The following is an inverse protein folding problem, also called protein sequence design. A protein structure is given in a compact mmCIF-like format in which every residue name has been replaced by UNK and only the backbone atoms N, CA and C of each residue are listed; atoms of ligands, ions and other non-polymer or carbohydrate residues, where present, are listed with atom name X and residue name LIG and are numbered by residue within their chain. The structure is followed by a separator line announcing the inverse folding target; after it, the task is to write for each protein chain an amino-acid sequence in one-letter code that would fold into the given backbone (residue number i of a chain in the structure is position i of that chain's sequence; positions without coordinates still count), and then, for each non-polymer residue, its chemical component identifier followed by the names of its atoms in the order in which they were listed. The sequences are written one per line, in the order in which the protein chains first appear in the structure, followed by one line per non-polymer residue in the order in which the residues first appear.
data_IF_098443158068
#
_entry.id   IF_098443158068
#
_cell.length_a   1.000
_cell.length_b   1.000
_cell.length_c   1.000
_cell.angle_alpha   90.00
_cell.angle_beta   90.00
_cell.angle_gamma   90.00
#
_symmetry.space_group_name_H-M   'P 1'
#
loop_
_entity.id
_entity.type
_entity.pdbx_description
1 polymer ?
#
# COMPACT_ATOMS: atom_id res chain seq x y z
N UNK A 1 -35.79 -32.87 -18.10
CA UNK A 1 -34.97 -32.18 -19.09
C UNK A 1 -34.20 -30.83 -18.05
N UNK A 2 -33.06 -30.64 -17.90
CA UNK A 2 -32.91 -29.66 -17.36
C UNK A 2 -32.46 -28.21 -17.97
N UNK A 3 -32.84 -27.29 -17.60
CA UNK A 3 -32.50 -26.00 -18.26
C UNK A 3 -31.35 -25.44 -17.84
N UNK A 4 -30.44 -25.14 -18.29
CA UNK A 4 -29.25 -23.85 -17.97
C UNK A 4 -29.17 -22.49 -18.16
N UNK A 5 -29.44 -21.70 -17.22
CA UNK A 5 -29.09 -20.67 -16.97
C UNK A 5 -27.60 -19.89 -16.70
N UNK A 6 -27.39 -18.72 -17.41
CA UNK A 6 -26.13 -17.68 -17.72
C UNK A 6 -26.66 -17.10 -16.74
N UNK A 7 -26.23 -15.93 -15.82
CA UNK A 7 -26.89 -15.08 -15.47
C UNK A 7 -25.59 -13.93 -15.41
N UNK A 8 -25.34 -12.77 -16.09
CA UNK A 8 -24.23 -12.22 -16.42
C UNK A 8 -24.68 -10.44 -16.41
N UNK A 9 -23.63 -9.97 -14.82
CA UNK A 9 -23.80 -8.43 -14.93
C UNK A 9 -22.75 -7.78 -16.07
N UNK A 10 -23.12 -6.96 -16.43
CA UNK A 10 -21.85 -5.95 -17.40
C UNK A 10 -21.04 -5.88 -16.76
N UNK A 11 -21.60 -4.72 -15.56
CA UNK A 11 -20.48 -4.12 -14.37
C UNK A 11 -21.47 -4.37 -12.98
N UNK A 12 -20.54 -4.13 -11.81
CA UNK A 12 -20.86 -3.88 -10.68
C UNK A 12 -20.93 -2.70 -10.05
N UNK A 13 -22.19 -2.24 -9.60
CA UNK A 13 -22.10 -0.99 -8.53
C UNK A 13 -20.83 -0.30 -8.05
N UNK A 14 -19.87 0.48 -8.46
CA UNK A 14 -18.84 1.03 -7.51
C UNK A 14 -19.03 1.29 -6.11
N UNK A 15 -17.69 0.47 -5.62
CA UNK A 15 -17.82 -0.17 -3.84
C UNK A 15 -18.93 -1.51 -3.58
N UNK A 16 -18.93 -2.02 -4.50
CA UNK A 16 -19.76 -3.35 -4.40
C UNK A 16 -18.47 -4.76 -3.94
N UNK A 17 -18.96 -5.04 -2.48
CA UNK A 17 -18.11 -5.69 -1.72
C UNK A 17 -18.44 -7.07 -1.55
N UNK A 18 -19.53 -7.24 -1.51
CA UNK A 18 -20.99 -8.46 -1.34
C UNK A 18 -21.47 -8.74 -2.45
N UNK A 19 -21.65 -9.96 -3.25
CA UNK A 19 -22.97 -10.12 -3.79
C UNK A 19 -23.87 -11.44 -2.87
N UNK A 20 -24.53 -11.44 -3.04
CA UNK A 20 -25.58 -11.81 -2.65
C UNK A 20 -26.62 -12.58 -3.46
N UNK A 21 -26.49 -14.22 -3.37
CA UNK A 21 -27.76 -15.18 -4.61
C UNK A 21 -28.68 -15.77 -4.05
N UNK A 22 -30.07 -15.90 -3.74
CA UNK A 22 -30.93 -16.20 -3.29
C UNK A 22 -31.52 -16.99 -4.25
N UNK A 23 -31.44 -18.40 -3.54
CA UNK A 23 -32.25 -19.76 -4.22
C UNK A 23 -34.08 -19.63 -3.68
N UNK A 24 -34.72 -19.34 -5.01
CA UNK A 24 -36.08 -19.36 -4.24
C UNK A 24 -37.02 -20.23 -4.03
N UNK A 25 -37.79 -19.78 -3.07
CA UNK A 25 -38.84 -20.15 -2.30
C UNK A 25 -40.10 -21.06 -2.90
N UNK A 26 -40.54 -22.22 -2.34
CA UNK A 26 -41.90 -22.56 -2.66
C UNK A 26 -41.88 -23.64 -3.84
N UNK A 27 -41.05 -24.12 -4.38
CA UNK A 27 -40.84 -25.34 -5.37
C UNK A 27 -41.03 -26.96 -4.65
N UNK A 28 -41.34 -27.44 -5.19
CA UNK A 28 -41.83 -28.79 -5.10
C UNK A 28 -40.74 -29.79 -4.86
N UNK A 29 -39.87 -29.52 -5.54
CA UNK A 29 -38.53 -30.68 -6.07
C UNK A 29 -37.00 -29.74 -4.68
N UNK A 30 -36.94 -30.20 -3.74
CA UNK A 30 -35.42 -30.17 -2.86
C UNK A 30 -33.87 -29.60 -3.55
N UNK A 31 -33.85 -30.28 -4.88
CA UNK A 31 -32.67 -30.48 -5.45
C UNK A 31 -32.73 -28.86 -6.97
N UNK A 32 -33.91 -28.24 -7.16
CA UNK A 32 -34.18 -27.50 -7.77
C UNK A 32 -34.43 -25.74 -7.28
N UNK A 33 -33.57 -24.63 -7.88
CA UNK A 33 -32.60 -24.71 -8.23
C UNK A 33 -30.95 -24.95 -7.77
N UNK A 34 -30.19 -25.47 -9.12
CA UNK A 34 -28.58 -26.14 -8.53
C UNK A 34 -27.86 -24.81 -9.34
N UNK A 35 -26.69 -24.05 -8.28
CA UNK A 35 -25.58 -23.69 -8.92
C UNK A 35 -24.45 -24.52 -9.28
N UNK A 36 -23.96 -24.51 -10.21
CA UNK A 36 -22.78 -25.11 -10.85
C UNK A 36 -21.66 -24.03 -10.88
N UNK A 37 -21.66 -22.72 -10.96
CA UNK A 37 -20.31 -21.94 -10.69
C UNK A 37 -21.08 -20.25 -10.54
N UNK A 38 -19.94 -19.63 -10.05
CA UNK A 38 -20.22 -18.21 -9.57
C UNK A 38 -18.35 -17.60 -9.81
N UNK A 39 -18.86 -16.65 -11.06
CA UNK A 39 -17.29 -15.81 -10.98
C UNK A 39 -17.48 -14.44 -10.95
N UNK A 40 -16.39 -13.44 -10.06
CA UNK A 40 -16.20 -12.59 -9.84
C UNK A 40 -15.21 -12.20 -10.28
N UNK A 41 -15.29 -11.28 -11.25
CA UNK A 41 -13.87 -10.45 -11.98
C UNK A 41 -13.88 -9.11 -11.45
N UNK A 42 -12.83 -8.41 -10.63
CA UNK A 42 -12.58 -7.01 -10.40
C UNK A 42 -11.27 -7.08 -10.83
N UNK A 43 -11.05 -5.25 -11.02
CA UNK A 43 -9.87 -4.81 -11.82
C UNK A 43 -9.58 -3.94 -10.99
N UNK A 44 -8.18 -4.35 -10.16
CA UNK A 44 -7.48 -3.64 -9.12
C UNK A 44 -7.14 -2.18 -9.57
N UNK A 45 -7.50 -1.46 -8.22
CA UNK A 45 -7.08 0.11 -8.49
C UNK A 45 -5.90 0.45 -8.43
N UNK A 46 -4.84 1.08 -8.67
CA UNK A 46 -3.77 1.88 -8.06
C UNK A 46 -3.76 3.15 -8.02
N UNK A 47 -3.82 3.33 -6.50
CA UNK A 47 -3.37 4.82 -6.51
C UNK A 47 -1.78 4.99 -5.99
N UNK A 48 -1.06 5.91 -6.54
CA UNK A 48 0.27 6.20 -6.63
C UNK A 48 0.46 7.89 -6.10
N UNK A 49 1.04 7.55 -4.59
CA UNK A 49 1.21 8.90 -4.12
C UNK A 49 2.78 9.36 -4.58
N UNK A 50 3.49 10.33 -5.29
CA UNK A 50 4.43 10.88 -5.69
C UNK A 50 5.47 11.66 -4.31
N UNK A 51 4.82 11.75 -3.26
CA UNK A 51 5.00 12.72 -2.61
C UNK A 51 5.70 13.88 -2.63
N UNK A 52 4.61 14.73 -3.48
CA UNK A 52 4.88 16.37 -3.97
C UNK A 52 4.46 17.49 -2.74
N UNK A 53 2.91 16.47 -2.43
CA UNK A 53 1.98 17.08 -1.75
C UNK A 53 1.66 16.57 -0.41
N UNK A 54 0.91 16.90 0.77
CA UNK A 54 0.07 15.93 1.78
C UNK A 54 -1.13 15.55 1.23
N UNK A 55 -1.64 15.87 0.12
CA UNK A 55 -3.32 15.70 -0.29
C UNK A 55 -3.79 14.22 -0.03
N UNK A 56 -2.74 13.17 -0.12
CA UNK A 56 -2.97 11.68 -0.48
C UNK A 56 -3.06 10.80 0.97
N UNK A 57 -1.94 12.10 1.75
CA UNK A 57 -1.98 11.37 3.59
C UNK A 57 -2.76 11.90 4.12
N UNK A 58 -3.37 10.68 4.81
CA UNK A 58 -4.45 10.47 5.56
C UNK A 58 -3.70 11.36 7.13
N UNK A 59 -2.76 11.07 7.57
CA UNK A 59 -2.20 11.74 8.69
C UNK A 59 -0.48 11.82 8.66
N UNK A 60 0.27 12.75 9.03
CA UNK A 60 1.35 12.22 9.51
C UNK A 60 2.32 12.61 10.76
N UNK A 61 3.49 12.35 11.02
CA UNK A 61 4.47 12.81 12.34
C UNK A 61 4.54 14.14 11.71
N UNK A 62 4.87 14.94 12.77
CA UNK A 62 5.10 16.67 12.19
C UNK A 62 6.79 16.79 11.92
N UNK A 63 7.16 15.72 12.23
CA UNK A 63 9.19 15.94 12.01
C UNK A 63 9.02 15.81 10.29
N UNK A 64 8.23 15.87 9.39
CA UNK A 64 8.25 15.05 7.99
C UNK A 64 8.63 15.94 7.23
N UNK A 65 9.48 16.53 6.24
CA UNK A 65 9.37 17.84 5.19
C UNK A 65 9.81 16.79 3.58
N UNK A 66 9.44 17.78 2.73
CA UNK A 66 9.46 18.09 1.61
C UNK A 66 11.18 17.92 0.84
N UNK A 67 12.01 16.94 0.17
CA UNK A 67 13.38 17.55 -0.36
C UNK A 67 12.83 17.12 -2.13
N UNK A 68 13.14 18.10 -2.48
CA UNK A 68 13.10 18.40 -3.93
C UNK A 68 14.56 18.58 -4.68
N UNK A 69 15.20 18.53 -3.80
CA UNK A 69 16.92 18.54 -4.39
C UNK A 69 17.42 17.77 -5.13
N UNK A 70 18.43 17.28 -6.36
CA UNK A 70 18.88 16.65 -6.82
C UNK A 70 17.69 15.81 -7.17
N UNK A 71 16.56 15.82 -7.60
CA UNK A 71 15.30 15.24 -7.87
C UNK A 71 16.10 14.14 -9.60
N UNK A 72 16.71 15.01 -10.67
CA UNK A 72 17.17 14.44 -11.19
C UNK A 72 18.27 13.38 -11.59
N UNK A 73 19.05 13.25 -10.86
CA UNK A 73 20.02 12.67 -10.12
C UNK A 73 19.11 11.24 -9.31
N UNK A 74 18.17 11.59 -8.65
CA UNK A 74 17.31 10.74 -7.91
C UNK A 74 16.19 10.14 -8.38
N UNK A 75 16.06 10.33 -9.55
CA UNK A 75 15.09 9.74 -10.41
C UNK A 75 13.85 10.24 -9.73
N UNK A 76 13.29 11.16 -9.50
CA UNK A 76 11.68 11.40 -8.90
C UNK A 76 11.63 12.94 -8.70
N UNK A 77 10.68 13.05 -8.62
CA UNK A 77 10.40 14.92 -8.20
C UNK A 77 10.08 14.77 -6.42
N UNK A 78 9.91 14.61 -5.87
CA UNK A 78 10.15 14.92 -4.60
C UNK A 78 9.78 13.58 -3.83
N UNK A 79 10.43 13.76 -2.20
CA UNK A 79 10.31 13.01 -1.07
C UNK A 79 10.32 13.29 -0.01
N UNK A 80 9.45 12.84 0.99
CA UNK A 80 9.38 12.88 2.42
C UNK A 80 10.22 12.38 2.76
N UNK A 81 11.18 13.70 3.66
CA UNK A 81 12.36 12.87 4.48
C UNK A 81 12.26 13.49 6.38
N UNK A 82 12.96 12.81 6.91
CA UNK A 82 12.86 13.89 8.42
C UNK A 82 13.16 15.12 8.35
N UNK A 83 12.45 16.19 9.48
CA UNK A 83 13.81 17.60 9.53
C UNK A 83 14.72 17.44 10.65
N UNK A 84 14.69 16.42 11.16
CA UNK A 84 15.77 16.08 12.55
C UNK A 84 16.21 14.85 12.56
N UNK A 85 17.51 14.50 13.44
CA UNK A 85 17.89 13.29 13.46
C UNK A 85 16.82 12.55 14.78
N UNK A 86 15.99 12.07 14.27
CA UNK A 86 14.96 11.60 15.57
C UNK A 86 15.93 10.31 16.46
N UNK A 87 16.65 10.00 17.56
CA UNK A 87 17.21 9.37 18.35
C UNK A 87 15.98 8.35 18.24
N UNK A 88 14.98 8.70 18.85
CA UNK A 88 13.87 7.45 20.36
C UNK A 88 12.68 7.64 19.75
N UNK A 89 11.91 8.54 18.44
CA UNK A 89 10.35 8.86 17.80
C UNK A 89 11.21 8.53 16.87
N UNK A 90 10.25 7.13 16.19
CA UNK A 90 9.74 6.94 14.96
C UNK A 90 9.06 8.56 13.57
N UNK A 91 9.06 9.19 13.25
CA UNK A 91 8.36 9.68 11.99
C UNK A 91 7.34 8.61 11.54
N UNK A 92 6.24 9.30 11.07
CA UNK A 92 5.53 7.99 10.20
C UNK A 92 4.38 9.04 9.32
N UNK A 93 3.83 8.29 7.97
CA UNK A 93 3.14 8.70 7.24
C UNK A 93 1.31 7.92 6.98
N UNK A 94 0.39 8.05 7.20
CA UNK A 94 -0.23 6.72 7.07
C UNK A 94 -1.60 7.12 5.67
N UNK A 95 -1.99 6.32 5.17
CA UNK A 95 -3.00 6.43 3.81
C UNK A 95 -4.42 5.61 4.67
N UNK A 96 -4.92 6.63 3.92
CA UNK A 96 -6.47 5.35 4.23
C UNK A 96 -7.08 5.26 3.03
N UNK A 97 -7.38 3.69 2.64
CA UNK A 97 -7.68 3.58 1.33
C UNK A 97 -8.61 2.20 1.36
N UNK A 98 -9.79 2.12 1.47
CA UNK A 98 -10.68 1.27 1.19
C UNK A 98 -10.27 -0.22 0.74
N UNK A 99 -10.26 -1.69 1.16
CA UNK A 99 -9.49 -3.19 0.96
C UNK A 99 -8.57 -2.65 -0.24
N UNK A 100 -7.25 -2.23 1.03
CA UNK A 100 -6.29 -2.61 0.48
C UNK A 100 -5.78 -4.11 -0.01
N UNK A 101 -5.37 -4.32 -1.07
CA UNK A 101 -4.74 -5.56 -1.61
C UNK A 101 -3.48 -5.64 -1.70
N UNK A 102 -2.36 -4.71 -2.35
CA UNK A 102 -1.08 -4.49 -2.13
C UNK A 102 -0.51 -3.02 -1.79
N UNK A 103 0.07 -3.14 -1.45
CA UNK A 103 1.59 -1.80 -0.90
C UNK A 103 2.73 -1.68 -2.32
N UNK A 104 3.29 -0.57 -2.41
CA UNK A 104 4.47 -0.45 -3.03
C UNK A 104 5.25 0.85 -2.26
N UNK A 105 6.28 0.11 -1.79
CA UNK A 105 6.94 1.81 -1.41
C UNK A 105 8.32 2.12 -2.14
N UNK A 106 8.73 2.91 -1.97
CA UNK A 106 10.42 3.59 -2.91
C UNK A 106 10.81 3.93 -2.04
N UNK A 107 12.07 3.77 -1.23
CA UNK A 107 12.64 4.06 -0.16
C UNK A 107 14.42 4.76 -1.10
N UNK A 108 14.91 5.78 -0.95
CA UNK A 108 16.42 6.05 -1.25
C UNK A 108 17.18 6.63 -0.23
N UNK A 109 18.38 5.59 -0.16
CA UNK A 109 19.30 5.60 0.97
C UNK A 109 20.55 6.38 0.30
N UNK A 110 21.26 7.08 1.09
CA UNK A 110 22.72 8.04 1.23
C UNK A 110 23.67 6.39 1.38
N UNK A 111 23.83 5.14 0.34
CA UNK A 111 24.81 4.39 1.01
C UNK A 111 26.10 4.26 1.26
N UNK A 112 26.38 5.80 0.59
CA UNK A 112 27.98 5.72 0.84
C UNK A 112 28.16 5.95 1.77
N UNK A 113 27.35 7.17 3.07
CA UNK A 113 27.22 7.79 4.34
C UNK A 113 26.49 6.64 5.22
N UNK A 114 25.53 6.05 5.19
CA UNK A 114 25.24 4.84 6.28
C UNK A 114 24.33 3.63 5.47
N UNK A 115 25.27 2.72 6.42
CA UNK A 115 23.90 1.59 6.02
C UNK A 115 22.48 1.47 6.05
N UNK A 116 21.84 0.60 5.14
CA UNK A 116 20.51 0.97 4.93
C UNK A 116 19.76 0.50 6.26
N UNK A 117 18.66 1.38 7.02
CA UNK A 117 17.98 1.34 7.90
C UNK A 117 16.71 1.61 7.36
N UNK A 118 15.96 0.43 7.12
CA UNK A 118 14.82 0.28 6.46
C UNK A 118 13.48 0.41 7.59
N UNK A 119 12.35 1.26 6.72
CA UNK A 119 11.27 1.36 7.01
C UNK A 119 10.19 0.33 7.61
N UNK A 120 9.99 0.43 8.22
CA UNK A 120 8.81 -0.33 9.31
C UNK A 120 7.45 -0.29 8.35
N UNK A 121 6.41 -1.04 8.06
CA UNK A 121 5.52 -1.10 7.47
C UNK A 121 3.93 -1.67 8.39
N UNK A 122 3.13 -1.10 8.62
CA UNK A 122 1.89 -1.64 9.23
C UNK A 122 0.57 -1.44 8.51
N UNK A 123 -0.19 -2.43 9.11
CA UNK A 123 -1.90 -2.27 8.46
C UNK A 123 -2.68 -1.97 9.41
N UNK A 124 -4.44 -1.62 9.10
CA UNK A 124 -4.94 -1.32 9.86
C UNK A 124 -6.26 -1.39 9.20
N UNK A 125 -7.14 -1.70 9.98
CA UNK A 125 -8.92 -1.60 9.76
C UNK A 125 -9.04 -0.81 9.89
N UNK A 126 -9.25 0.11 11.45
CA UNK A 126 -9.86 1.47 11.73
C UNK A 126 -8.81 2.09 11.96
N UNK A 127 -7.37 2.46 11.48
CA UNK A 127 -6.66 3.66 11.96
C UNK A 127 -6.34 3.44 13.50
N UNK A 128 -6.39 2.75 14.24
CA UNK A 128 -6.49 3.12 15.79
C UNK A 128 -5.62 1.58 16.34
N UNK A 129 -5.90 0.36 15.77
CA UNK A 129 -5.01 -0.89 16.01
C UNK A 129 -3.95 -1.49 14.73
N UNK A 130 -2.40 -1.15 15.11
CA UNK A 130 -1.65 -1.27 13.92
C UNK A 130 -1.13 -2.67 14.23
N UNK A 131 -1.40 -3.83 13.00
CA UNK A 131 -0.16 -5.21 12.90
C UNK A 131 1.10 -4.57 12.17
N UNK A 132 2.04 -5.05 12.38
CA UNK A 132 2.97 -5.06 11.86
C UNK A 132 3.66 -5.85 10.49
N UNK A 133 3.48 -5.31 9.09
CA UNK A 133 3.43 -6.28 7.55
C UNK A 133 5.02 -5.91 7.38
N UNK A 134 5.31 -7.33 7.33
CA UNK A 134 6.65 -7.61 6.78
C UNK A 134 7.06 -7.35 5.19
N UNK A 135 7.36 -6.42 4.66
CA UNK A 135 7.53 -6.33 3.28
C UNK A 135 9.06 -7.07 2.85
N UNK A 136 8.78 -7.35 1.45
CA UNK A 136 10.03 -7.88 0.63
C UNK A 136 10.45 -6.96 0.04
N UNK A 137 11.86 -6.70 -0.50
CA UNK A 137 12.18 -5.59 -1.30
C UNK A 137 13.22 -6.06 -2.22
N UNK A 138 13.36 -5.20 -3.06
CA UNK A 138 14.39 -4.94 -4.40
C UNK A 138 14.98 -3.77 -4.51
N UNK A 139 16.69 -3.61 -4.24
CA UNK A 139 17.78 -2.84 -4.19
C UNK A 139 18.50 -2.65 -5.76
N UNK A 140 18.39 -1.30 -6.29
CA UNK A 140 18.83 -0.58 -7.40
C UNK A 140 20.01 0.38 -7.08
N UNK A 141 21.23 0.20 -6.58
CA UNK A 141 22.54 0.96 -6.90
C UNK A 141 22.09 2.53 -7.77
N UNK A 142 22.23 3.10 -7.22
CA UNK A 142 22.05 4.50 -8.47
C UNK A 142 22.99 5.30 -7.91
N UNK A 143 23.46 6.25 -9.03
CA UNK A 143 24.31 7.58 -9.05
C UNK A 143 25.83 7.06 -8.43
N UNK A 144 26.05 5.60 -9.46
CA UNK A 144 27.56 5.18 -9.28
C UNK A 144 27.35 4.41 -8.12
N UNK A 145 26.03 4.00 -7.10
CA UNK A 145 26.82 3.58 -6.25
C UNK A 145 26.61 4.04 -4.70
N UNK A 146 26.28 5.58 -4.71
CA UNK A 146 26.51 6.54 -3.53
C UNK A 146 25.77 5.97 -3.13
N UNK A 147 23.85 6.20 -3.85
CA UNK A 147 22.80 5.87 -3.16
C UNK A 147 21.82 4.19 -4.22
N UNK A 148 21.22 3.82 -3.29
CA UNK A 148 20.84 2.69 -3.39
C UNK A 148 18.87 3.03 -3.24
N UNK A 149 18.10 2.99 -4.28
CA UNK A 149 16.87 3.07 -4.37
C UNK A 149 16.54 1.72 -4.12
N UNK A 150 16.04 1.23 -2.73
CA UNK A 150 14.84 0.32 -2.26
C UNK A 150 13.73 0.15 -2.35
N UNK A 151 13.11 -0.54 -3.55
CA UNK A 151 11.53 -0.97 -3.61
C UNK A 151 11.08 -2.15 -3.09
N UNK A 152 10.10 -1.79 -2.17
CA UNK A 152 9.48 -2.46 -1.03
C UNK A 152 8.13 -2.55 -1.35
N UNK A 153 7.89 -4.35 -1.24
CA UNK A 153 6.79 -4.75 -1.93
C UNK A 153 5.96 -5.91 -0.31
N UNK A 154 4.69 -5.40 -0.39
CA UNK A 154 3.75 -6.03 0.68
C UNK A 154 2.56 -6.50 -0.51
N UNK A 155 2.63 -7.93 -0.67
CA UNK A 155 1.68 -8.46 -1.88
C UNK A 155 0.78 -9.02 -0.84
N UNK A 156 -0.61 -9.32 -1.95
CA UNK A 156 -1.61 -9.58 -1.22
C UNK A 156 -1.53 -10.59 -0.03
N UNK A 157 -0.57 -11.57 -0.25
CA UNK A 157 -0.76 -12.57 1.36
C UNK A 157 -0.31 -12.23 2.31
N UNK A 158 0.52 -10.98 2.10
CA UNK A 158 1.35 -10.06 3.54
C UNK A 158 -0.01 -9.01 3.92
N UNK A 159 -0.97 -8.53 3.42
CA UNK A 159 -1.93 -7.57 3.70
C UNK A 159 -3.04 -8.35 4.45
N UNK A 160 -3.06 -8.16 5.71
CA UNK A 160 -4.30 -8.59 6.62
C UNK A 160 -5.68 -8.36 6.14
N UNK A 161 -7.00 -8.95 6.05
CA UNK A 161 -8.04 -9.29 5.53
C UNK A 161 -9.03 -7.88 6.12
N UNK A 162 -9.69 -7.05 5.23
CA UNK A 162 -10.05 -6.01 5.75
C UNK A 162 -9.39 -4.58 6.04
N UNK A 163 -7.82 -4.58 5.79
CA UNK A 163 -6.99 -3.33 5.69
C UNK A 163 -7.88 -2.20 5.07
N UNK A 164 -7.79 -1.10 5.76
CA UNK A 164 -8.31 0.38 5.31
C UNK A 164 -7.43 1.05 5.35
N UNK A 165 -5.98 1.19 6.49
CA UNK A 165 -5.20 2.24 6.41
C UNK A 165 -4.12 0.77 6.16
N UNK A 166 -2.63 2.03 6.06
CA UNK A 166 -0.96 1.53 6.04
C UNK A 166 -0.63 2.82 6.24
N UNK A 167 0.13 2.16 6.92
CA UNK A 167 1.21 3.09 7.80
C UNK A 167 3.11 2.85 7.33
N UNK A 168 4.15 3.56 6.52
CA UNK A 168 5.09 3.52 6.91
C UNK A 168 5.47 4.72 7.87
N UNK A 169 6.53 4.01 8.64
CA UNK A 169 6.99 4.31 9.72
C UNK A 169 8.87 4.53 9.51
N UNK A 170 9.48 5.64 9.64
CA UNK A 170 10.61 5.51 9.36
C UNK A 170 11.62 5.49 10.31
N UNK A 171 12.66 4.65 9.76
CA UNK A 171 13.57 4.37 11.36
C UNK A 171 14.24 4.66 12.18
N UNK A 172 14.44 4.59 13.58
CA UNK A 172 14.46 5.44 14.55
C UNK A 172 16.08 5.55 14.45
N UNK A 173 16.62 6.80 14.70
CA UNK A 173 18.24 6.54 15.25
C UNK A 173 19.02 6.98 13.51
N UNK A 174 20.41 7.24 13.21
CA UNK A 174 20.87 7.58 12.32
C UNK A 174 21.58 9.13 12.64
N UNK A 175 22.68 9.32 11.88
CA UNK A 175 23.05 10.64 11.64
C UNK A 175 22.78 11.61 11.04
N UNK A 176 22.19 11.41 10.25
CA UNK A 176 21.57 12.58 9.19
C UNK A 176 20.00 12.45 8.66
N UNK A 177 19.60 13.51 9.23
CA UNK A 177 18.34 13.59 9.14
C UNK A 177 17.47 13.29 7.76
N UNK A 178 17.92 13.81 7.15
CA UNK A 178 17.34 13.24 5.55
C UNK A 178 17.73 12.33 4.95
N UNK A 179 18.23 10.80 6.00
CA UNK A 179 18.06 9.89 5.28
C UNK A 179 17.70 8.94 6.39
N UNK A 180 16.77 7.64 5.58
CA UNK A 180 16.09 7.31 4.56
C UNK A 180 15.17 8.52 4.12
N UNK A 181 14.96 8.79 2.75
CA UNK A 181 14.20 9.26 2.34
C UNK A 181 12.73 8.40 1.70
N UNK A 182 11.73 9.11 1.46
CA UNK A 182 11.01 8.30 0.91
C UNK A 182 9.98 8.85 -0.06
N UNK A 183 10.12 8.26 -1.49
CA UNK A 183 9.76 9.02 -2.51
C UNK A 183 8.46 8.55 -3.31
N UNK A 184 7.97 7.45 -2.92
CA UNK A 184 6.78 6.74 -3.95
C UNK A 184 6.21 6.23 -2.55
N UNK A 185 4.66 5.95 -2.86
CA UNK A 185 4.11 4.90 -2.02
C UNK A 185 2.59 4.57 -3.12
N UNK A 186 2.41 3.49 -3.78
CA UNK A 186 1.92 3.06 -4.41
C UNK A 186 0.37 1.81 -3.81
N UNK A 187 -0.62 2.18 -3.32
CA UNK A 187 -1.59 1.22 -2.92
C UNK A 187 -2.74 0.88 -3.85
N UNK A 188 -3.01 -0.90 -3.97
CA UNK A 188 -3.59 -1.24 -4.62
C UNK A 188 -4.86 -1.77 -3.72
N UNK A 189 -6.29 -1.45 -4.44
CA UNK A 189 -7.34 -1.80 -4.00
C UNK A 189 -8.11 -3.17 -4.88
#
# INVERSE_FOLDING_TARGET
MWTKRDYNWASLPAGTNYIKIEFPTGGTLNWNPQLSRVSVRYTPTADTDHLNDWSKVTTRSAGLAFDTSNATALGDASRAMRTGTSAGTAEYITYHRSHVNEVQAVGLFATDQEAIRDFNFYASRDGQVWLPVRADYADAPINGGLWTKRTYRLPPERIPSGTNYVKVEYPVGGSLSWNPQLSQVTITQ
#
